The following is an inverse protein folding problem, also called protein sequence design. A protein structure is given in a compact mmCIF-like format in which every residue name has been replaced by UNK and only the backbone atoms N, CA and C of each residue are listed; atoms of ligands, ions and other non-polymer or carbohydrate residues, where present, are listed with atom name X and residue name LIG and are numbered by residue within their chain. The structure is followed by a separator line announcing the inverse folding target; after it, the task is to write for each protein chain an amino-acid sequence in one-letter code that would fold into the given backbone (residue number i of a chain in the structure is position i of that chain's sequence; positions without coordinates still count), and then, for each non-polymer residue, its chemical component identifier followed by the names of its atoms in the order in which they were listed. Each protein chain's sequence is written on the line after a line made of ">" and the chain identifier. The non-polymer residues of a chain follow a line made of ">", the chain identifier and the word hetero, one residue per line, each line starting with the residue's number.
data_IF_199043966632
#
_entry.id   IF_199043966632
#
_cell.length_a   1.000
_cell.length_b   1.000
_cell.length_c   1.000
_cell.angle_alpha   90.00
_cell.angle_beta   90.00
_cell.angle_gamma   90.00
#
_symmetry.space_group_name_H-M   'P 1'
#
loop_
_entity.id
_entity.type
_entity.pdbx_description
1 polymer ?
#
# COMPACT_ATOMS: atom_id res chain seq x y z
N UNK A 1 -20.76 13.86 -30.54
CA UNK A 1 -19.23 13.84 -30.30
C UNK A 1 -18.99 12.45 -29.89
N UNK A 2 -17.70 11.57 -30.51
CA UNK A 2 -17.62 10.55 -30.19
C UNK A 2 -17.34 10.00 -28.21
N UNK A 3 -18.18 8.90 -28.19
CA UNK A 3 -17.89 8.26 -26.90
C UNK A 3 -16.17 7.99 -26.65
N UNK A 4 -15.66 8.79 -25.53
CA UNK A 4 -14.42 8.30 -25.28
C UNK A 4 -14.88 7.21 -24.50
N UNK A 5 -13.46 6.11 -24.96
CA UNK A 5 -13.28 4.51 -24.82
C UNK A 5 -12.68 5.03 -23.25
N UNK A 6 -13.09 4.53 -22.40
CA UNK A 6 -12.37 4.83 -20.54
C UNK A 6 -11.99 3.56 -20.42
N UNK A 7 -10.91 3.72 -19.39
CA UNK A 7 -10.57 2.23 -18.36
C UNK A 7 -10.83 2.67 -17.19
N UNK A 8 -10.64 2.07 -16.09
CA UNK A 8 -11.04 2.22 -14.46
C UNK A 8 -9.95 1.37 -14.45
N UNK A 9 -9.59 1.83 -12.99
CA UNK A 9 -8.60 1.42 -11.88
C UNK A 9 -9.49 0.81 -10.72
N UNK A 10 -9.46 -0.21 -10.90
CA UNK A 10 -10.35 -1.44 -10.08
C UNK A 10 -9.83 -1.29 -8.64
N UNK A 11 -10.81 -1.23 -7.72
CA UNK A 11 -10.75 -1.63 -6.32
C UNK A 11 -10.15 -2.19 -5.88
N UNK A 12 -9.80 -3.29 -6.00
CA UNK A 12 -9.32 -4.69 -5.18
C UNK A 12 -8.38 -4.91 -5.67
N UNK A 13 -7.56 -4.44 -6.86
CA UNK A 13 -6.21 -4.98 -7.50
C UNK A 13 -5.50 -4.25 -7.37
N UNK A 14 -5.80 -2.62 -7.52
CA UNK A 14 -5.85 -1.49 -8.74
C UNK A 14 -4.96 -1.35 -9.69
N UNK A 15 -5.44 -2.06 -10.10
CA UNK A 15 -5.06 -3.01 -11.86
C UNK A 15 -6.04 -1.87 -12.65
N UNK A 16 -5.52 -1.76 -13.92
CA UNK A 16 -6.41 -0.75 -15.01
C UNK A 16 -6.98 -1.75 -15.80
N UNK A 17 -8.54 -2.10 -16.06
CA UNK A 17 -9.31 -2.33 -16.95
C UNK A 17 -10.12 -1.35 -17.92
N UNK A 18 -10.03 -1.82 -19.18
CA UNK A 18 -11.15 -1.21 -20.43
C UNK A 18 -12.69 -1.38 -19.92
N UNK A 19 -13.09 -0.20 -19.46
CA UNK A 19 -14.77 -0.05 -19.27
C UNK A 19 -15.68 0.89 -20.21
N UNK A 20 -17.01 0.34 -20.26
CA UNK A 20 -18.16 0.76 -20.53
C UNK A 20 -18.95 1.20 -18.91
N UNK A 21 -18.85 2.53 -19.25
CA UNK A 21 -19.71 3.52 -18.35
C UNK A 21 -21.04 3.84 -19.41
N UNK A 22 -22.14 3.76 -17.74
CA UNK A 22 -23.63 4.05 -17.84
C UNK A 22 -24.05 4.83 -17.28
N UNK A 23 -24.66 5.78 -17.62
CA UNK A 23 -25.29 6.95 -15.97
C UNK A 23 -26.88 6.71 -16.10
N UNK A 24 -27.81 5.89 -15.20
CA UNK A 24 -28.85 5.70 -15.21
C UNK A 24 -29.88 5.88 -14.03
N UNK A 25 -30.22 7.36 -14.50
CA UNK A 25 -30.61 8.06 -12.81
C UNK A 25 -30.03 8.56 -12.25
N UNK A 26 -29.40 8.26 -11.30
CA UNK A 26 -28.92 8.60 -9.86
C UNK A 26 -27.53 7.45 -9.90
N UNK A 27 -27.17 6.24 -10.48
CA UNK A 27 -26.17 5.28 -10.50
C UNK A 27 -25.51 5.19 -11.44
N UNK A 28 -24.38 5.66 -11.44
CA UNK A 28 -22.94 4.82 -12.12
C UNK A 28 -22.67 3.46 -12.19
N UNK A 29 -22.77 2.81 -13.70
CA UNK A 29 -22.36 1.60 -13.64
C UNK A 29 -21.46 1.69 -14.77
N UNK A 30 -20.29 0.39 -14.24
CA UNK A 30 -18.93 0.41 -15.08
C UNK A 30 -19.19 -0.77 -15.15
N UNK A 31 -18.95 -1.55 -16.59
CA UNK A 31 -19.46 -2.99 -16.97
C UNK A 31 -17.89 -3.09 -17.71
N UNK A 32 -17.24 -3.94 -17.22
CA UNK A 32 -15.90 -4.18 -17.59
C UNK A 32 -15.86 -5.26 -18.82
N UNK A 33 -14.70 -4.77 -19.84
CA UNK A 33 -14.89 -5.40 -20.73
C UNK A 33 -14.23 -6.94 -20.70
N UNK A 34 -14.97 -7.55 -21.66
CA UNK A 34 -13.93 -9.04 -21.30
C UNK A 34 -15.13 -9.96 -20.22
N UNK A 35 -15.50 -9.92 -19.49
CA UNK A 35 -15.72 -9.69 -18.19
C UNK A 35 -17.18 -9.74 -18.24
N UNK A 36 -18.23 -10.74 -17.70
CA UNK A 36 -19.73 -10.30 -16.98
C UNK A 36 -19.69 -9.37 -15.76
N UNK A 37 -18.91 -8.79 -15.31
CA UNK A 37 -18.94 -8.14 -14.38
C UNK A 37 -19.51 -6.44 -14.48
N UNK A 38 -20.00 -6.04 -13.43
CA UNK A 38 -20.78 -4.84 -12.94
C UNK A 38 -21.03 -3.92 -12.08
N UNK A 39 -19.91 -2.74 -11.80
CA UNK A 39 -19.91 -2.37 -10.37
C UNK A 39 -20.94 -1.10 -10.67
N UNK A 40 -21.24 -0.75 -9.75
CA UNK A 40 -22.32 0.65 -9.40
C UNK A 40 -21.70 1.44 -8.19
N UNK A 41 -22.44 2.64 -8.67
CA UNK A 41 -22.41 3.38 -7.79
C UNK A 41 -23.21 4.27 -7.58
N UNK A 42 -24.02 4.35 -6.16
CA UNK A 42 -25.25 5.32 -6.31
C UNK A 42 -24.46 6.71 -5.80
N UNK A 43 -25.05 7.73 -6.22
CA UNK A 43 -24.59 9.47 -5.84
C UNK A 43 -25.01 9.28 -4.48
N UNK A 44 -26.19 8.89 -3.92
CA UNK A 44 -26.52 9.10 -2.39
C UNK A 44 -25.46 8.24 -1.51
N UNK A 45 -24.84 7.55 -2.00
CA UNK A 45 -23.92 6.44 -1.09
C UNK A 45 -22.59 7.22 -0.60
N UNK A 46 -22.09 8.16 -1.09
CA UNK A 46 -20.62 9.29 -1.03
C UNK A 46 -21.27 9.92 0.48
N UNK A 47 -20.24 9.79 1.47
CA UNK A 47 -20.35 10.16 2.65
C UNK A 47 -19.82 11.91 2.53
N UNK A 48 -18.94 11.68 1.33
CA UNK A 48 -18.30 13.46 1.47
C UNK A 48 -17.62 13.78 0.05
N UNK A 49 -17.32 14.82 -0.69
CA UNK A 49 -17.30 15.30 -1.81
C UNK A 49 -15.79 14.74 -2.26
N UNK A 50 -14.88 14.22 -0.79
CA UNK A 50 -13.41 13.39 -1.00
C UNK A 50 -14.05 12.19 -1.42
N UNK A 51 -14.84 11.55 -1.35
CA UNK A 51 -15.20 10.45 -1.14
C UNK A 51 -15.72 10.23 -3.01
N UNK A 52 -16.36 11.36 -3.57
CA UNK A 52 -16.32 11.21 -4.77
C UNK A 52 -14.97 11.31 -5.52
N UNK A 53 -14.58 12.45 -5.33
CA UNK A 53 -13.43 12.61 -5.97
C UNK A 53 -12.18 11.73 -6.40
N UNK A 54 -12.00 10.55 -4.87
CA UNK A 54 -11.36 9.67 -5.04
C UNK A 54 -11.95 8.55 -6.25
N UNK A 55 -13.30 8.55 -6.64
CA UNK A 55 -13.76 7.58 -7.49
C UNK A 55 -13.50 8.26 -8.96
N UNK A 56 -13.75 9.47 -8.99
CA UNK A 56 -13.40 9.72 -10.53
C UNK A 56 -11.65 9.99 -10.74
N UNK A 57 -11.24 10.24 -9.90
CA UNK A 57 -9.16 9.67 -10.07
C UNK A 57 -9.06 8.20 -10.15
N UNK A 58 -10.08 7.37 -10.89
CA UNK A 58 -10.09 6.12 -11.31
C UNK A 58 -10.61 5.90 -12.53
N UNK A 59 -11.03 6.42 -13.19
CA UNK A 59 -11.17 6.90 -14.43
C UNK A 59 -10.12 8.04 -15.35
N UNK A 60 -9.95 7.39 -16.61
CA UNK A 60 -9.20 7.82 -17.30
C UNK A 60 -9.32 7.54 -19.00
N UNK A 61 -9.11 7.87 -19.88
CA UNK A 61 -8.87 7.38 -21.63
C UNK A 61 -8.29 6.31 -21.34
N UNK A 62 -8.58 5.19 -22.30
CA UNK A 62 -7.49 4.21 -22.75
C UNK A 62 -6.14 4.39 -22.68
N UNK A 63 -5.35 3.99 -22.39
CA UNK A 63 -3.74 3.94 -22.40
C UNK A 63 -3.53 3.12 -23.59
N UNK A 64 -3.00 3.85 -24.83
CA UNK A 64 -2.56 3.38 -25.65
C UNK A 64 -0.91 2.54 -25.92
N UNK A 65 -1.17 1.89 -26.42
CA UNK A 65 0.25 0.62 -26.35
C UNK A 65 1.65 2.07 -27.16
N UNK A 66 2.69 1.98 -26.66
CA UNK A 66 3.34 3.01 -26.72
C UNK A 66 4.16 2.03 -28.46
N UNK A 67 4.09 3.34 -29.23
CA UNK A 67 4.19 2.95 -30.29
C UNK A 67 6.08 2.71 -30.57
N UNK A 68 6.76 2.22 -31.81
CA UNK A 68 8.10 2.45 -32.11
C UNK A 68 8.48 4.22 -32.48
N UNK A 69 7.40 4.64 -32.74
CA UNK A 69 7.89 6.28 -33.15
C UNK A 69 7.95 7.10 -32.20
N UNK A 70 7.20 6.54 -31.15
CA UNK A 70 6.85 7.42 -29.96
C UNK A 70 8.27 6.64 -28.65
N UNK A 71 8.96 6.00 -28.44
CA UNK A 71 9.51 5.58 -27.78
C UNK A 71 10.50 6.25 -27.64
N UNK A 72 11.21 7.48 -28.81
CA UNK A 72 12.21 8.35 -28.10
C UNK A 72 11.51 9.68 -27.39
N UNK A 73 10.46 9.30 -26.58
CA UNK A 73 9.69 10.94 -26.15
C UNK A 73 9.24 10.13 -24.60
N UNK A 74 9.66 8.95 -24.51
CA UNK A 74 9.45 8.08 -22.87
C UNK A 74 10.61 8.38 -22.68
N UNK A 75 10.94 9.32 -21.49
CA UNK A 75 12.40 9.65 -20.71
C UNK A 75 12.14 9.74 -19.16
N UNK A 76 13.35 9.58 -18.55
CA UNK A 76 13.27 9.16 -17.16
C UNK A 76 11.87 10.34 -16.80
N UNK A 77 11.64 9.76 -15.26
CA UNK A 77 10.34 10.40 -14.90
C UNK A 77 9.19 10.26 -15.59
N UNK A 78 8.72 9.75 -16.88
CA UNK A 78 7.38 9.46 -17.50
C UNK A 78 6.92 8.55 -16.65
N UNK A 79 5.07 9.03 -16.82
CA UNK A 79 4.06 7.98 -15.82
C UNK A 79 3.79 7.32 -17.05
N UNK A 80 4.18 5.88 -17.13
CA UNK A 80 3.22 5.05 -17.94
C UNK A 80 2.56 3.98 -17.42
N UNK A 81 1.61 3.30 -18.20
CA UNK A 81 1.00 1.73 -17.66
C UNK A 81 1.31 0.90 -18.28
N UNK A 82 1.88 -0.26 -17.36
CA UNK A 82 2.87 -1.40 -18.04
C UNK A 82 2.23 -3.10 -17.26
N UNK A 83 2.45 -3.57 -18.25
CA UNK A 83 1.85 -5.07 -18.20
C UNK A 83 3.06 -5.74 -17.34
N UNK A 84 2.32 -6.18 -16.43
CA UNK A 84 2.81 -7.10 -15.02
C UNK A 84 2.32 -8.61 -14.81
N UNK A 85 3.09 -9.26 -15.01
CA UNK A 85 3.02 -10.69 -15.20
C UNK A 85 3.39 -11.30 -13.55
N UNK A 86 2.95 -10.98 -13.15
CA UNK A 86 2.74 -11.69 -11.56
C UNK A 86 2.07 -12.98 -10.93
N UNK A 87 1.41 -13.49 -11.52
CA UNK A 87 0.15 -14.13 -11.41
C UNK A 87 0.43 -15.61 -11.72
N UNK A 88 1.29 -15.67 -12.72
CA UNK A 88 1.77 -17.10 -13.41
C UNK A 88 0.69 -17.13 -14.08
N UNK A 89 0.75 -17.92 -15.33
CA UNK A 89 -0.29 -18.56 -16.28
C UNK A 89 -0.66 -16.97 -17.41
N UNK A 90 -1.49 -16.96 -17.96
CA UNK A 90 -1.93 -15.23 -19.07
C UNK A 90 -2.64 -14.42 -18.20
N UNK A 91 -2.62 -14.40 -17.23
CA UNK A 91 -3.52 -13.35 -16.31
C UNK A 91 -2.23 -11.78 -16.33
N UNK A 92 -2.44 -11.28 -17.31
CA UNK A 92 -1.75 -9.96 -17.64
C UNK A 92 -2.39 -8.62 -16.65
N UNK A 93 -1.76 -8.33 -16.32
CA UNK A 93 -2.76 -6.89 -15.64
C UNK A 93 -1.67 -5.50 -15.33
N UNK A 94 -2.72 -4.44 -15.75
CA UNK A 94 -1.90 -3.50 -16.21
C UNK A 94 -1.53 -1.96 -15.07
N UNK A 95 -0.37 -1.83 -14.78
CA UNK A 95 -0.68 -0.85 -13.27
C UNK A 95 -0.04 0.40 -13.98
N UNK A 96 0.21 1.53 -13.14
CA UNK A 96 1.30 2.68 -13.49
C UNK A 96 2.24 2.17 -13.06
N UNK A 97 3.63 3.02 -13.60
CA UNK A 97 5.10 3.49 -13.54
C UNK A 97 5.57 4.25 -13.53
N UNK A 98 6.55 4.96 -12.76
CA UNK A 98 7.41 5.79 -13.13
C UNK A 98 8.50 5.00 -14.00
N UNK A 99 8.90 5.76 -15.25
CA UNK A 99 10.27 5.66 -15.92
C UNK A 99 11.78 5.86 -14.66
N UNK A 100 12.72 5.38 -14.24
CA UNK A 100 13.42 5.86 -13.94
C UNK A 100 14.83 5.74 -14.61
N UNK A 101 14.83 5.00 -15.78
CA UNK A 101 15.86 4.95 -16.86
C UNK A 101 15.40 3.96 -17.87
N UNK A 102 16.49 4.76 -19.17
CA UNK A 102 16.05 3.76 -20.51
C UNK A 102 17.24 3.80 -21.06
N UNK A 103 17.70 2.20 -21.08
CA UNK A 103 18.89 2.06 -22.13
C UNK A 103 18.01 1.79 -23.39
N UNK A 104 19.09 2.47 -24.02
CA UNK A 104 18.53 2.82 -25.88
C UNK A 104 19.50 2.00 -26.55
N UNK A 105 18.32 1.08 -27.32
CA UNK A 105 18.96 0.24 -28.11
C UNK A 105 18.20 0.56 -29.37
N UNK A 106 18.62 -0.49 -30.53
CA UNK A 106 18.28 0.17 -31.78
C UNK A 106 17.34 0.07 -32.50
N UNK A 107 16.93 0.98 -33.25
CA UNK A 107 14.99 0.93 -33.88
C UNK A 107 15.33 0.65 -35.09
N UNK A 108 14.43 -0.25 -35.52
CA UNK A 108 13.87 -0.39 -36.57
C UNK A 108 13.12 -0.31 -37.35
N UNK A 109 12.90 0.95 -38.05
CA UNK A 109 11.17 1.77 -38.34
C UNK A 109 10.70 1.03 -39.41
N UNK A 110 11.01 -0.11 -40.16
CA UNK A 110 10.81 -0.89 -41.10
C UNK A 110 10.02 -2.04 -40.43
N UNK A 111 11.20 -2.94 -39.73
CA UNK A 111 10.26 -4.17 -39.18
C UNK A 111 8.88 -3.87 -37.95
N UNK A 112 9.55 -2.57 -37.35
CA UNK A 112 8.54 -2.06 -36.14
C UNK A 112 8.88 -2.70 -34.99
N UNK A 113 10.50 -2.70 -34.97
CA UNK A 113 11.54 -3.20 -33.92
C UNK A 113 12.17 -2.15 -33.01
N UNK A 114 12.01 -1.96 -31.72
CA UNK A 114 12.82 -1.35 -30.68
C UNK A 114 13.60 -2.70 -29.95
N UNK A 115 14.54 -1.93 -29.44
CA UNK A 115 15.27 -2.78 -28.59
C UNK A 115 16.06 -1.89 -27.26
N UNK A 116 15.05 -0.83 -27.11
CA UNK A 116 15.08 -0.28 -25.63
C UNK A 116 14.76 -0.85 -24.99
N UNK A 117 15.59 -0.58 -23.64
CA UNK A 117 15.05 -1.30 -22.47
C UNK A 117 14.50 -0.30 -21.23
N UNK A 118 13.16 -0.66 -21.02
CA UNK A 118 13.00 0.87 -19.54
C UNK A 118 12.80 -0.12 -18.31
N UNK A 119 13.51 1.14 -17.10
CA UNK A 119 13.65 0.83 -16.16
C UNK A 119 12.58 1.51 -15.58
N UNK A 120 11.56 0.14 -14.94
CA UNK A 120 10.27 0.79 -13.87
C UNK A 120 9.98 1.13 -12.80
N UNK A 121 9.82 1.63 -12.29
CA UNK A 121 9.50 2.17 -10.63
C UNK A 121 7.49 1.60 -11.13
N UNK A 122 7.47 1.12 -10.52
CA UNK A 122 6.24 0.74 -10.30
C UNK A 122 5.53 1.46 -9.10
N UNK A 123 4.14 2.15 -9.66
CA UNK A 123 3.42 3.18 -8.53
C UNK A 123 1.83 2.42 -7.72
N UNK A 124 1.61 1.25 -8.22
CA UNK A 124 0.36 0.53 -8.19
C UNK A 124 0.93 -0.94 -8.71
N UNK A 125 -0.14 -1.99 -7.48
CA UNK A 125 -0.03 -3.46 -8.03
C UNK A 125 1.15 -4.05 -7.09
N UNK A 126 1.03 -5.50 -7.65
CA UNK A 126 1.74 -6.21 -6.51
C UNK A 126 3.23 -5.83 -6.55
N UNK A 127 4.13 -5.47 -7.47
CA UNK A 127 5.30 -4.83 -7.66
C UNK A 127 5.14 -3.28 -7.74
N UNK A 128 4.29 -2.80 -7.05
CA UNK A 128 4.67 -1.28 -6.65
C UNK A 128 5.99 -1.09 -5.68
N UNK A 129 6.84 -0.19 -6.17
CA UNK A 129 8.22 0.31 -5.85
C UNK A 129 9.36 -0.30 -5.64
N UNK A 130 8.91 -1.50 -7.06
CA UNK A 130 10.32 -2.59 -6.96
C UNK A 130 11.01 -2.17 -8.48
N UNK A 131 11.98 -2.35 -8.89
CA UNK A 131 12.18 -1.96 -10.46
C UNK A 131 12.28 -2.97 -11.08
N UNK A 132 11.72 -3.05 -12.44
CA UNK A 132 11.77 -4.09 -13.60
C UNK A 132 12.01 -3.50 -14.34
N UNK A 133 12.24 -4.57 -15.65
CA UNK A 133 12.81 -3.97 -17.24
C UNK A 133 11.81 -4.17 -17.75
N UNK A 134 11.44 -3.30 -18.66
CA UNK A 134 10.60 -3.64 -19.59
C UNK A 134 10.46 -3.38 -20.98
N UNK A 135 10.26 -4.12 -21.86
CA UNK A 135 9.89 -3.85 -23.19
C UNK A 135 9.00 -3.02 -24.20
N UNK A 136 8.94 -2.13 -24.75
CA UNK A 136 8.40 -1.03 -25.23
C UNK A 136 6.69 -1.94 -25.76
N UNK A 137 6.63 -3.16 -26.05
CA UNK A 137 5.36 -4.13 -26.17
C UNK A 137 4.33 -4.01 -24.89
N UNK A 138 5.18 -4.18 -23.60
CA UNK A 138 4.90 -4.33 -22.04
C UNK A 138 4.19 -2.57 -21.72
N UNK A 139 3.91 -1.67 -22.94
CA UNK A 139 3.90 -0.08 -21.66
C UNK A 139 2.71 0.33 -22.91
N UNK A 140 2.35 1.03 -22.47
CA UNK A 140 1.18 1.68 -22.57
C UNK A 140 1.63 3.37 -22.25
N UNK A 141 0.81 4.12 -23.01
CA UNK A 141 1.17 6.02 -22.47
C UNK A 141 -0.05 6.35 -22.48
N UNK A 142 0.55 7.07 -21.17
CA UNK A 142 -0.75 7.62 -20.13
C UNK A 142 -0.52 9.26 -20.79
N UNK A 143 -2.08 9.19 -21.42
CA UNK A 143 -2.36 10.62 -21.29
C UNK A 143 -3.36 11.43 -20.55
N UNK A 144 -3.22 12.15 -19.45
CA UNK A 144 -3.92 12.48 -18.91
C UNK A 144 -4.03 14.73 -19.74
N UNK A 145 -5.12 14.33 -20.33
CA UNK A 145 -5.69 15.61 -21.23
C UNK A 145 -6.25 16.06 -19.97
N UNK A 146 -5.95 16.07 -18.80
CA UNK A 146 -6.61 16.89 -17.69
C UNK A 146 -8.89 16.81 -17.35
N UNK A 147 -9.13 16.66 -18.48
CA UNK A 147 -10.46 16.40 -19.05
C UNK A 147 -11.34 15.19 -18.40
N UNK A 148 -11.96 15.04 -17.63
CA UNK A 148 -12.95 14.01 -16.89
C UNK A 148 -13.99 13.76 -18.31
N UNK A 149 -14.23 12.78 -18.31
CA UNK A 149 -15.39 11.88 -19.57
C UNK A 149 -16.77 12.91 -18.79
N UNK A 150 -17.78 13.04 -19.89
CA UNK A 150 -18.69 13.98 -19.82
C UNK A 150 -19.92 13.25 -18.34
N UNK A 151 -19.70 11.82 -18.91
CA UNK A 151 -20.34 11.14 -18.17
C UNK A 151 -19.85 10.97 -16.41
N UNK A 152 -18.37 10.92 -16.23
CA UNK A 152 -17.88 10.74 -15.05
C UNK A 152 -18.52 12.18 -14.06
N UNK A 153 -18.49 13.34 -14.92
CA UNK A 153 -18.70 14.80 -14.95
C UNK A 153 -19.69 14.93 -14.07
N UNK A 154 -20.76 14.13 -15.08
CA UNK A 154 -22.20 14.17 -14.63
C UNK A 154 -22.46 13.80 -13.54
N UNK A 155 -22.10 12.62 -13.39
CA UNK A 155 -22.39 11.99 -11.89
C UNK A 155 -21.35 12.57 -10.55
N UNK A 156 -20.12 12.83 -10.76
CA UNK A 156 -19.86 13.83 -10.16
C UNK A 156 -19.93 14.71 -9.47
N UNK A 157 -21.04 15.35 -10.01
CA UNK A 157 -21.69 16.75 -9.98
C UNK A 157 -23.54 16.24 -9.00
N UNK A 158 -23.93 15.27 -9.28
CA UNK A 158 -24.91 14.90 -8.89
C UNK A 158 -24.28 13.92 -7.26
N UNK A 159 -23.43 13.17 -7.09
CA UNK A 159 -22.91 12.95 -5.69
C UNK A 159 -22.62 14.12 -4.91
N UNK A 160 -21.73 15.18 -5.21
CA UNK A 160 -21.40 16.18 -4.69
C UNK A 160 -22.65 17.32 -4.31
N UNK A 161 -23.38 17.29 -5.01
CA UNK A 161 -25.13 17.70 -4.75
C UNK A 161 -25.72 16.92 -3.54
N UNK A 162 -25.58 15.89 -3.56
CA UNK A 162 -26.67 14.98 -2.86
C UNK A 162 -25.74 15.02 -1.03
N UNK A 163 -24.43 14.53 -1.14
CA UNK A 163 -23.50 14.72 -0.24
C UNK A 163 -23.61 16.26 0.53
N UNK A 164 -23.75 17.46 -0.25
CA UNK A 164 -24.38 18.71 0.31
C UNK A 164 -25.60 18.96 1.30
N UNK A 165 -26.26 18.78 0.39
CA UNK A 165 -28.11 18.08 0.95
C UNK A 165 -28.10 17.57 2.28
N UNK A 166 -27.26 16.68 2.43
CA UNK A 166 -27.07 15.39 3.39
C UNK A 166 -26.92 16.38 4.53
N UNK A 167 -25.84 17.28 4.45
CA UNK A 167 -24.47 18.25 5.31
C UNK A 167 -25.88 19.30 5.77
N UNK A 168 -27.12 19.76 5.25
CA UNK A 168 -27.96 20.69 5.54
C UNK A 168 -29.16 20.36 6.15
N UNK A 169 -28.72 19.28 7.42
CA UNK A 169 -29.72 18.79 8.40
C UNK A 169 -29.83 19.03 9.94
N UNK A 170 -28.43 19.51 10.37
CA UNK A 170 -28.49 19.83 11.70
C UNK A 170 -27.51 21.48 12.36
N UNK A 171 -28.57 22.07 13.00
CA UNK A 171 -28.27 23.62 13.52
C UNK A 171 -27.46 23.47 14.64
N UNK A 172 -26.55 24.24 14.59
CA UNK A 172 -26.00 25.42 15.62
C UNK A 172 -25.69 24.76 16.82
N UNK A 173 -23.95 24.75 16.96
CA UNK A 173 -23.34 25.25 18.33
C UNK A 173 -22.12 25.91 17.95
N UNK A 174 -21.82 27.19 18.01
CA UNK A 174 -21.08 28.05 18.21
C UNK A 174 -19.62 28.01 18.84
N UNK A 175 -18.20 27.71 18.21
CA UNK A 175 -17.32 28.53 18.96
C UNK A 175 -15.87 27.13 19.14
N UNK A 176 -14.91 27.70 18.65
CA UNK A 176 -13.48 27.74 18.89
C UNK A 176 -12.37 26.61 19.01
N UNK A 177 -11.39 27.30 17.52
CA UNK A 177 -10.32 26.78 18.04
C UNK A 177 -9.81 25.23 17.54
N UNK A 178 -8.35 26.10 16.80
CA UNK A 178 -7.48 24.91 16.04
C UNK A 178 -6.87 24.51 14.67
N UNK A 179 -6.86 25.65 14.01
CA UNK A 179 -6.93 24.93 12.64
C UNK A 179 -5.59 24.37 11.87
N UNK A 180 -5.62 23.27 11.50
CA UNK A 180 -5.12 22.19 10.97
C UNK A 180 -4.11 22.43 9.44
N UNK A 181 -4.83 23.24 8.93
CA UNK A 181 -4.69 23.58 6.97
C UNK A 181 -3.11 24.19 7.16
N UNK A 182 -1.84 23.62 7.60
CA UNK A 182 -0.36 23.05 7.26
C UNK A 182 0.28 22.30 7.31
N UNK A 183 0.39 21.57 6.55
CA UNK A 183 1.12 20.17 6.12
C UNK A 183 1.09 19.37 5.41
N UNK A 184 0.25 19.94 3.89
CA UNK A 184 0.04 18.74 2.85
C UNK A 184 0.49 19.59 1.65
N UNK A 185 1.46 20.91 2.11
CA UNK A 185 2.28 21.58 1.00
C UNK A 185 3.26 21.95 1.23
N UNK A 186 4.29 21.50 0.31
CA UNK A 186 5.67 21.15 0.97
C UNK A 186 5.93 20.32 1.49
N UNK A 187 6.71 19.29 0.83
CA UNK A 187 7.68 18.70 0.75
C UNK A 187 8.48 17.87 -0.24
N UNK A 188 8.45 18.35 -1.80
CA UNK A 188 9.31 17.26 -2.46
C UNK A 188 10.51 15.88 -2.26
N UNK A 189 10.22 15.80 -1.23
CA UNK A 189 11.03 14.80 -1.10
C UNK A 189 10.95 13.47 -0.84
N UNK A 190 11.30 12.34 -1.59
CA UNK A 190 11.26 10.90 -0.90
C UNK A 190 11.96 10.36 0.03
N UNK A 191 11.44 10.36 1.30
CA UNK A 191 12.24 10.27 2.56
C UNK A 191 13.70 9.19 2.26
N UNK A 192 14.13 9.12 2.60
CA UNK A 192 15.68 8.68 2.01
C UNK A 192 15.58 7.68 3.11
N UNK A 193 16.85 6.57 2.72
CA UNK A 193 16.63 5.26 3.67
C UNK A 193 17.90 5.92 5.00
N UNK A 194 17.98 6.91 4.99
CA UNK A 194 18.64 7.45 5.88
C UNK A 194 17.42 8.41 7.01
N UNK A 195 16.30 9.25 6.48
CA UNK A 195 15.05 9.21 7.39
C UNK A 195 14.17 8.29 7.76
N UNK A 196 14.29 6.78 6.88
CA UNK A 196 13.67 5.45 7.40
C UNK A 196 14.59 5.32 8.45
N UNK A 197 15.73 5.31 8.64
CA UNK A 197 16.65 4.82 9.58
C UNK A 197 16.94 5.86 10.82
N UNK A 198 16.99 6.85 11.16
CA UNK A 198 16.05 7.79 12.05
C UNK A 198 15.01 7.38 12.26
N UNK A 199 14.12 7.56 11.75
CA UNK A 199 12.51 7.18 11.44
C UNK A 199 13.00 5.80 13.08
N UNK A 200 13.25 4.83 12.32
CA UNK A 200 13.64 3.26 13.18
C UNK A 200 14.09 3.59 15.04
N UNK A 201 15.30 4.29 14.37
CA UNK A 201 15.98 5.00 15.87
C UNK A 201 15.24 5.49 16.81
N UNK A 202 14.72 6.42 16.38
CA UNK A 202 13.28 7.02 17.27
C UNK A 202 12.22 6.28 17.53
N UNK A 203 12.00 5.38 16.96
CA UNK A 203 11.27 4.17 17.75
C UNK A 203 11.60 3.28 19.35
N UNK A 204 13.18 2.97 19.14
CA UNK A 204 13.68 2.35 19.78
C UNK A 204 14.06 3.12 21.10
N UNK A 205 13.61 4.36 21.65
CA UNK A 205 14.24 4.59 22.93
C UNK A 205 13.67 4.07 23.77
N UNK A 206 14.46 3.43 24.65
CA UNK A 206 14.27 3.40 26.04
C UNK A 206 12.93 2.08 26.83
N UNK A 207 12.41 1.88 25.39
CA UNK A 207 11.21 0.75 25.99
C UNK A 207 11.60 -0.54 25.86
N UNK A 208 10.95 -1.46 26.26
CA UNK A 208 10.39 -2.73 26.15
C UNK A 208 10.08 -2.83 24.76
N UNK A 209 10.40 -2.59 23.83
CA UNK A 209 9.72 -3.04 22.48
C UNK A 209 9.95 -4.08 21.71
N UNK A 210 8.44 -5.07 21.41
CA UNK A 210 8.38 -6.20 20.55
C UNK A 210 7.91 -6.12 18.97
N UNK A 211 8.94 -6.35 18.14
CA UNK A 211 8.67 -6.28 16.79
C UNK A 211 7.95 -7.63 15.93
N UNK A 212 6.71 -7.47 15.86
CA UNK A 212 5.85 -8.21 15.13
C UNK A 212 5.71 -8.12 13.70
N UNK A 213 6.33 -9.24 12.98
CA UNK A 213 6.18 -9.51 11.26
C UNK A 213 5.12 -10.06 10.92
N UNK A 214 5.60 -10.07 9.42
CA UNK A 214 4.92 -11.40 8.90
C UNK A 214 3.19 -10.82 8.85
N UNK A 215 2.53 -10.30 9.20
CA UNK A 215 1.36 -9.65 9.78
C UNK A 215 0.17 -9.23 7.97
N UNK A 216 -1.15 -8.99 7.78
CA UNK A 216 -1.84 -8.85 6.78
C UNK A 216 -1.46 -7.17 6.79
N UNK A 217 -1.95 -6.27 5.98
CA UNK A 217 -1.65 -4.90 5.61
C UNK A 217 -2.94 -4.24 6.21
N UNK A 218 -4.27 -5.05 5.74
CA UNK A 218 -5.63 -4.99 6.12
C UNK A 218 -5.36 -4.77 7.92
N UNK A 219 -4.50 -5.18 8.32
CA UNK A 219 -4.74 -5.17 10.11
C UNK A 219 -4.76 -3.87 10.56
N UNK A 220 -5.34 -3.10 11.50
CA UNK A 220 -5.34 -1.58 12.01
C UNK A 220 -5.04 -1.96 13.50
N UNK A 221 -3.77 -1.32 14.13
CA UNK A 221 -3.22 -1.00 15.02
C UNK A 221 -4.48 -1.24 16.30
N UNK A 222 -5.66 -1.28 16.46
CA UNK A 222 -6.64 -1.00 17.09
C UNK A 222 -7.09 -2.72 17.93
N UNK A 223 -7.24 -3.12 16.42
CA UNK A 223 -7.57 -4.64 16.25
C UNK A 223 -6.47 -5.67 16.55
N UNK A 224 -4.91 -5.19 16.37
CA UNK A 224 -3.83 -6.19 16.97
C UNK A 224 -3.93 -5.91 18.43
N UNK A 225 -4.12 -4.32 19.11
CA UNK A 225 -3.95 -3.93 20.29
C UNK A 225 -5.28 -5.08 21.15
N UNK A 226 -6.29 -5.29 20.65
CA UNK A 226 -7.82 -6.00 21.30
C UNK A 226 -7.30 -7.32 21.22
N UNK A 227 -6.70 -7.90 20.22
CA UNK A 227 -6.35 -9.24 20.26
C UNK A 227 -5.24 -9.78 21.11
N UNK A 228 -3.83 -8.75 20.95
CA UNK A 228 -3.07 -9.29 22.37
C UNK A 228 -3.54 -8.64 23.82
N UNK A 229 -4.67 -8.01 23.90
CA UNK A 229 -5.33 -8.29 25.30
C UNK A 229 -6.04 -8.94 25.71
N UNK A 230 -6.42 -9.46 24.27
CA UNK A 230 -7.82 -10.23 24.59
C UNK A 230 -6.79 -11.95 25.01
N UNK A 231 -5.83 -12.09 24.47
CA UNK A 231 -5.20 -13.31 24.61
C UNK A 231 -3.81 -13.39 25.24
N UNK A 232 -3.34 -12.21 25.70
CA UNK A 232 -1.95 -12.24 26.66
C UNK A 232 -2.56 -11.29 27.95
N UNK A 233 -3.38 -10.89 28.08
CA UNK A 233 -3.85 -9.89 28.86
C UNK A 233 -3.20 -8.71 29.43
N UNK A 234 -2.57 -8.56 28.16
CA UNK A 234 -1.07 -7.02 27.77
C UNK A 234 -2.19 -6.23 26.57
N UNK A 235 -2.21 -4.46 27.41
CA UNK A 235 -2.66 -3.80 26.39
C UNK A 235 -1.88 -3.22 25.81
N UNK A 236 -0.83 -3.42 24.60
CA UNK A 236 0.14 -2.30 24.09
C UNK A 236 -0.15 -1.71 23.07
N UNK A 237 0.33 -0.38 23.19
CA UNK A 237 0.77 0.81 22.46
C UNK A 237 1.17 0.35 20.75
N UNK A 238 0.11 0.19 19.85
CA UNK A 238 0.50 -0.83 18.36
C UNK A 238 0.99 0.35 17.49
N UNK A 239 2.21 -0.05 16.66
CA UNK A 239 2.47 0.99 15.49
C UNK A 239 2.45 0.42 14.54
N UNK A 240 1.78 0.37 13.46
CA UNK A 240 2.27 -0.69 12.55
C UNK A 240 3.19 -0.02 11.08
N UNK A 241 4.13 -0.65 11.14
CA UNK A 241 5.14 0.27 10.16
C UNK A 241 4.69 -0.01 9.07
N UNK A 242 4.99 1.45 8.38
CA UNK A 242 4.76 1.81 6.94
C UNK A 242 6.25 1.29 6.08
N UNK A 243 5.80 -0.03 5.09
CA UNK A 243 6.79 -0.12 4.26
C UNK A 243 6.96 0.12 3.53
N UNK A 244 8.13 0.74 2.89
CA UNK A 244 8.09 1.52 2.27
C UNK A 244 8.55 0.62 0.65
N UNK A 245 8.48 -0.67 1.05
CA UNK A 245 8.11 -1.96 -0.28
C UNK A 245 6.93 -2.61 -0.03
N UNK A 246 6.48 -3.01 -1.54
CA UNK A 246 5.16 -3.69 -1.73
C UNK A 246 5.44 -5.21 -0.91
N UNK A 247 5.89 -4.94 0.47
CA UNK A 247 5.56 -6.18 1.30
C UNK A 247 4.34 -7.09 1.05
N UNK A 248 4.74 -8.15 0.67
CA UNK A 248 3.52 -9.34 1.16
C UNK A 248 2.94 -9.66 2.33
N UNK A 249 3.92 -8.25 3.45
CA UNK A 249 3.22 -8.49 5.03
C UNK A 249 3.61 -7.06 5.19
N UNK A 250 3.00 -6.86 6.00
CA UNK A 250 3.35 -5.69 7.29
C UNK A 250 3.98 -5.93 9.22
N UNK A 251 4.70 -5.06 9.02
CA UNK A 251 5.70 -5.50 10.49
C UNK A 251 4.84 -4.21 11.39
N UNK A 252 4.50 -4.76 12.72
CA UNK A 252 4.14 -3.56 13.97
C UNK A 252 4.87 -3.53 14.93
N UNK A 253 5.16 -2.30 15.55
CA UNK A 253 5.76 -2.30 16.94
C UNK A 253 4.91 -2.22 18.18
N UNK A 254 5.31 -2.79 19.49
CA UNK A 254 4.25 -3.20 20.37
C UNK A 254 5.35 -2.34 21.23
N UNK A 255 4.49 -1.04 21.83
CA UNK A 255 5.35 -0.80 23.05
C UNK A 255 4.57 -1.08 24.21
N UNK A 256 5.54 -1.26 25.42
CA UNK A 256 5.26 -2.19 26.30
C UNK A 256 6.06 -1.37 27.70
N UNK A 257 4.98 -1.41 28.49
CA UNK A 257 5.57 -0.30 29.56
C UNK A 257 6.10 -1.00 30.83
N UNK A 258 6.63 -2.51 30.78
CA UNK A 258 7.36 -3.56 31.29
C UNK A 258 7.75 -4.48 30.78
N UNK A 259 8.86 -4.85 31.33
CA UNK A 259 9.83 -6.28 31.02
C UNK A 259 8.34 -7.51 31.17
N UNK A 260 8.01 -7.49 32.16
CA UNK A 260 6.36 -8.48 32.45
C UNK A 260 5.98 -8.49 31.27
N UNK A 261 5.15 -7.40 31.19
CA UNK A 261 4.79 -7.95 30.06
C UNK A 261 5.37 -7.95 28.61
N UNK A 262 6.47 -7.09 27.99
CA UNK A 262 7.23 -7.77 27.20
C UNK A 262 7.48 -9.18 27.21
N UNK A 263 8.20 -10.09 27.97
CA UNK A 263 8.04 -11.65 28.22
C UNK A 263 6.63 -12.02 28.08
N UNK A 264 5.17 -11.91 28.39
CA UNK A 264 4.01 -12.61 28.22
C UNK A 264 3.78 -12.23 27.04
N UNK A 265 3.70 -11.33 26.34
CA UNK A 265 4.05 -11.17 24.51
C UNK A 265 4.90 -12.33 23.72
N UNK A 266 5.75 -12.24 24.14
CA UNK A 266 6.87 -12.84 23.73
C UNK A 266 6.48 -14.57 23.93
N UNK A 267 6.67 -14.80 24.83
CA UNK A 267 5.84 -15.89 25.24
C UNK A 267 4.45 -16.70 24.11
N UNK A 268 3.36 -15.95 24.67
CA UNK A 268 2.78 -15.79 23.93
C UNK A 268 2.72 -16.27 22.43
N UNK A 269 3.45 -14.84 22.04
CA UNK A 269 3.92 -15.44 20.11
C UNK A 269 4.67 -16.23 19.95
N UNK A 270 6.17 -16.84 20.84
CA UNK A 270 6.56 -18.07 20.28
C UNK A 270 6.25 -19.13 20.96
N UNK A 271 5.11 -19.12 21.24
CA UNK A 271 4.71 -20.89 21.74
C UNK A 271 5.08 -22.09 20.59
N UNK A 272 5.42 -23.03 21.12
CA UNK A 272 5.19 -24.00 20.43
C UNK A 272 4.16 -24.68 20.98
N UNK A 273 3.19 -24.06 20.94
CA UNK A 273 1.93 -25.04 21.12
C UNK A 273 0.68 -24.42 20.10
N UNK A 274 0.82 -23.56 19.63
CA UNK A 274 0.04 -22.35 18.91
C UNK A 274 1.03 -21.95 18.20
N UNK A 275 0.39 -21.24 17.17
CA UNK A 275 0.39 -19.85 16.39
C UNK A 275 -0.60 -19.07 15.83
N UNK A 276 -0.53 -18.22 16.49
CA UNK A 276 -1.44 -16.45 16.07
C UNK A 276 -0.96 -16.26 14.73
N UNK A 277 -2.18 -16.65 13.65
CA UNK A 277 -2.44 -16.62 12.05
C UNK A 277 -3.52 -15.37 12.18
N UNK A 278 -2.97 -14.72 10.98
CA UNK A 278 -3.86 -13.48 10.49
C UNK A 278 -5.57 -14.44 9.84
N UNK A 279 -6.53 -13.83 9.33
CA UNK A 279 -7.76 -14.52 8.69
C UNK A 279 -7.29 -15.31 7.96
N UNK A 280 -5.91 -14.75 6.54
CA UNK A 280 -5.22 -15.63 5.77
C UNK A 280 -4.76 -16.41 5.58
N UNK A 281 -4.02 -17.20 6.93
CA UNK A 281 -3.40 -17.96 7.62
C UNK A 281 -2.03 -17.90 7.72
N UNK A 282 -1.62 -16.08 7.56
CA UNK A 282 -0.09 -15.82 7.71
C UNK A 282 -0.20 -15.98 9.43
N UNK A 283 1.14 -16.37 9.91
CA UNK A 283 1.54 -16.66 10.98
C UNK A 283 1.94 -14.98 11.45
N UNK A 284 1.59 -14.61 12.65
CA UNK A 284 2.24 -13.62 13.17
C UNK A 284 4.01 -13.78 13.74
N UNK A 285 4.60 -12.81 13.63
CA UNK A 285 6.48 -13.90 13.77
C UNK A 285 7.03 -12.81 15.10
N UNK A 286 7.91 -13.28 15.60
CA UNK A 286 8.32 -12.16 16.67
C UNK A 286 9.36 -12.10 16.03
N UNK A 287 10.11 -11.08 15.88
CA UNK A 287 11.19 -10.55 15.03
C UNK A 287 12.54 -9.85 16.18
N UNK A 288 13.10 -10.69 16.23
CA UNK A 288 14.05 -9.71 17.99
C UNK A 288 14.51 -8.55 16.81
N UNK A 289 14.11 -7.45 17.45
CA UNK A 289 15.34 -6.44 17.34
C UNK A 289 16.53 -6.45 17.55
N UNK A 290 17.69 -6.82 17.00
CA UNK A 290 18.88 -6.40 17.52
C UNK A 290 19.29 -5.42 17.90
N UNK A 291 19.38 -4.71 19.39
CA UNK A 291 19.96 -3.80 19.22
C UNK A 291 21.37 -3.32 19.52
N UNK A 292 22.21 -4.55 18.92
CA UNK A 292 23.61 -4.27 18.83
C UNK A 292 24.30 -4.25 17.29
N UNK A 293 23.52 -3.53 16.31
CA UNK A 293 24.00 -2.73 15.31
C UNK A 293 24.79 -1.57 15.63
N UNK A 294 24.63 -1.17 17.05
CA UNK A 294 25.53 -0.34 17.73
C UNK A 294 25.93 1.32 17.04
N UNK A 295 24.50 1.41 16.65
CA UNK A 295 24.54 3.07 16.23
C UNK A 295 24.13 3.52 17.56
N UNK A 296 24.89 4.82 18.41
CA UNK A 296 24.77 5.26 19.07
C UNK A 296 23.70 6.29 19.50
N UNK A 297 22.94 6.04 20.09
CA UNK A 297 21.26 6.82 20.13
C UNK A 297 21.41 7.66 21.34
N UNK A 298 22.47 8.77 21.21
CA UNK A 298 22.51 9.74 22.30
C UNK A 298 22.09 11.28 21.82
N UNK A 299 21.96 11.40 20.87
CA UNK A 299 21.80 12.89 19.88
C UNK A 299 19.90 12.64 19.44
N UNK A 300 19.62 13.81 19.62
CA UNK A 300 18.21 14.36 19.30
C UNK A 300 17.19 13.98 20.36
N UNK A 301 16.26 14.37 20.70
CA UNK A 301 15.22 14.79 21.70
C UNK A 301 14.25 15.03 20.71
N UNK A 302 12.91 14.42 21.51
CA UNK A 302 11.22 14.60 21.85
C UNK A 302 11.34 15.34 20.41
N UNK A 303 10.48 14.56 19.66
CA UNK A 303 9.37 14.42 18.69
C UNK A 303 8.14 13.68 19.40
N UNK A 304 7.66 13.91 20.06
CA UNK A 304 6.44 13.22 20.25
C UNK A 304 5.26 13.59 18.68
N UNK A 305 4.86 11.78 18.21
CA UNK A 305 3.77 11.97 17.50
C UNK A 305 2.88 11.95 17.77
N UNK A 306 1.61 13.11 18.57
CA UNK A 306 0.39 12.85 18.25
C UNK A 306 -0.19 11.96 17.09
N UNK A 307 -1.03 10.83 17.15
CA UNK A 307 -1.51 9.90 16.19
C UNK A 307 -2.97 10.22 17.76
N UNK A 308 -3.96 10.98 17.39
CA UNK A 308 -5.06 11.29 18.06
C UNK A 308 -5.95 10.08 17.43
N UNK A 309 -6.22 8.99 18.68
CA UNK A 309 -7.26 8.16 18.51
C UNK A 309 -8.43 8.22 17.68
N UNK A 310 -8.72 8.16 16.35
CA UNK A 310 -9.83 7.92 15.53
C UNK A 310 -10.70 6.94 15.85
N UNK A 311 -11.35 6.82 16.50
CA UNK A 311 -12.65 6.56 16.96
C UNK A 311 -13.13 5.47 15.69
N UNK A 312 -13.06 4.55 14.89
CA UNK A 312 -13.27 3.92 14.06
C UNK A 312 -14.35 2.64 14.72
N UNK A 313 -15.50 3.08 14.13
CA UNK A 313 -16.76 1.99 14.87
C UNK A 313 -16.30 0.82 14.57
N UNK A 314 -16.49 -0.52 15.52
CA UNK A 314 -16.92 -1.54 15.17
C UNK A 314 -16.78 -2.28 13.72
N UNK A 315 -16.54 -2.74 13.23
CA UNK A 315 -16.20 -4.23 12.22
C UNK A 315 -15.76 -5.19 13.12
N UNK A 316 -16.78 -5.97 14.15
CA UNK A 316 -16.70 -7.32 14.96
C UNK A 316 -16.39 -8.00 13.93
N UNK A 317 -15.14 -8.37 13.59
CA UNK A 317 -15.09 -9.72 12.57
C UNK A 317 -13.32 -9.76 13.31
N UNK A 318 -13.14 -11.48 13.75
CA UNK A 318 -12.10 -11.98 14.07
C UNK A 318 -11.13 -11.74 12.95
N UNK A 319 -9.88 -10.48 13.13
CA UNK A 319 -8.90 -10.46 12.47
C UNK A 319 -7.80 -11.75 12.42
N UNK A 320 -7.48 -12.19 13.25
CA UNK A 320 -6.49 -13.63 13.48
C UNK A 320 -7.12 -14.36 14.23
N UNK A 321 -6.80 -15.90 14.49
CA UNK A 321 -6.95 -16.41 14.78
C UNK A 321 -5.86 -17.53 16.00
N UNK A 322 -6.17 -18.11 16.78
CA UNK A 322 -5.10 -18.90 17.38
C UNK A 322 -5.48 -20.32 16.73
N UNK A 323 -4.20 -21.20 16.11
CA UNK A 323 -4.16 -22.64 15.71
C UNK A 323 -3.14 -23.46 16.66
N UNK A 324 -3.76 -24.16 17.14
CA UNK A 324 -3.07 -25.12 18.28
C UNK A 324 -2.34 -26.32 17.59
N UNK A 325 -1.53 -26.67 17.79
CA UNK A 325 -0.24 -27.93 17.38
C UNK A 325 -1.35 -29.26 17.29
N UNK A 326 -0.91 -29.98 16.35
CA UNK A 326 -1.58 -30.96 15.28
C UNK A 326 -2.32 -30.85 14.37
N UNK A 327 -3.29 -29.61 14.47
CA UNK A 327 -4.12 -29.02 13.45
C UNK A 327 -3.29 -29.09 11.80
N UNK A 328 -4.14 -29.00 10.91
CA UNK A 328 -3.45 -28.74 9.66
C UNK A 328 -3.22 -27.33 9.43
N UNK A 329 -3.91 -26.37 9.89
CA UNK A 329 -3.05 -25.20 9.88
C UNK A 329 -2.56 -24.64 10.86
N UNK A 330 -2.23 -25.20 11.46
CA UNK A 330 -0.68 -25.14 12.31
C UNK A 330 0.03 -25.86 11.26
N UNK A 331 0.29 -26.62 11.01
CA UNK A 331 0.93 -26.93 9.87
C UNK A 331 1.72 -26.12 9.21
N UNK A 332 0.74 -25.72 8.24
CA UNK A 332 0.72 -24.68 6.99
C UNK A 332 1.24 -23.53 7.85
N UNK A 333 1.13 -22.95 8.79
CA UNK A 333 1.31 -21.66 9.66
C UNK A 333 2.96 -22.11 10.05
N UNK A 334 3.47 -23.43 10.81
CA UNK A 334 4.77 -23.61 11.06
C UNK A 334 5.59 -23.39 9.57
N UNK A 335 4.97 -24.14 8.48
CA UNK A 335 5.83 -23.68 7.22
C UNK A 335 5.99 -22.60 6.69
N UNK A 336 5.20 -21.40 6.81
CA UNK A 336 5.09 -20.21 6.31
C UNK A 336 5.59 -19.40 7.52
N UNK A 337 5.80 -19.64 8.68
CA UNK A 337 6.60 -18.86 9.84
C UNK A 337 8.31 -19.48 9.73
N UNK A 338 8.73 -20.43 8.96
CA UNK A 338 9.80 -20.95 8.78
C UNK A 338 10.67 -20.03 7.33
N UNK A 339 9.30 -20.06 6.76
CA UNK A 339 10.08 -19.09 5.03
C UNK A 339 10.51 -18.01 5.51
N UNK A 340 9.41 -17.31 6.70
CA UNK A 340 9.73 -16.21 6.85
C UNK A 340 10.38 -15.54 7.79
N UNK A 341 11.31 -16.74 8.23
CA UNK A 341 12.12 -16.55 8.91
C UNK A 341 13.66 -16.23 8.63
N UNK A 342 13.24 -17.02 7.68
CA UNK A 342 14.61 -17.70 6.18
C UNK A 342 14.67 -16.20 5.21
N UNK A 343 13.78 -15.80 5.27
CA UNK A 343 13.59 -14.52 4.39
C UNK A 343 14.05 -13.26 5.18
N UNK A 344 13.69 -13.33 6.65
CA UNK A 344 13.80 -12.50 7.81
C UNK A 344 15.26 -12.22 8.00
N UNK A 345 16.13 -13.14 7.87
CA UNK A 345 17.86 -13.49 8.08
C UNK A 345 18.14 -13.53 6.81
N UNK A 346 17.80 -13.81 5.79
CA UNK A 346 18.64 -12.93 4.75
C UNK A 346 18.51 -11.14 4.66
N UNK A 347 17.68 -11.04 4.73
CA UNK A 347 17.34 -9.50 4.57
C UNK A 347 18.67 -8.54 6.00
N UNK A 348 18.34 -9.14 7.09
CA UNK A 348 19.03 -8.83 7.93
C UNK A 348 20.46 -8.91 7.55
N UNK A 349 21.14 -9.85 6.77
CA UNK A 349 22.86 -10.17 6.65
C UNK A 349 23.40 -9.09 5.08
N UNK A 350 21.83 -8.89 4.43
CA UNK A 350 22.30 -8.20 3.14
C UNK A 350 22.55 -6.64 3.78
N UNK A 351 21.34 -6.38 4.92
CA UNK A 351 21.95 -5.05 5.11
C UNK A 351 22.77 -4.87 5.83
N UNK A 352 23.47 -5.55 6.97
CA UNK A 352 25.02 -5.81 7.73
C UNK A 352 25.80 -5.52 6.64
N UNK A 353 25.83 -6.32 5.51
CA UNK A 353 26.78 -6.36 4.76
C UNK A 353 26.68 -4.60 3.73
N UNK A 354 26.04 -4.49 3.38
CA UNK A 354 25.38 -3.49 2.63
C UNK A 354 26.24 -2.20 4.24
N UNK A 355 26.17 -1.93 5.06
CA UNK A 355 26.51 -1.24 5.93
C UNK A 355 28.31 -1.33 5.86
N UNK A 356 29.14 -2.34 5.96
CA UNK A 356 30.40 -3.18 6.21
C UNK A 356 30.73 -2.42 4.95
N UNK A 357 30.12 -2.55 3.67
CA UNK A 357 30.85 -2.21 2.16
C UNK A 357 30.14 -0.64 1.92
N UNK A 358 29.84 0.24 2.60
CA UNK A 358 29.28 2.13 2.47
C UNK A 358 30.68 2.49 3.42
N UNK A 359 30.69 1.49 4.62
CA UNK A 359 32.02 2.21 5.66
C UNK A 359 33.63 1.69 4.95
N UNK A 360 33.79 1.20 3.62
CA UNK A 360 34.64 0.72 2.85
C UNK A 360 34.77 2.20 1.93
N UNK A 361 33.81 2.34 1.82
CA UNK A 361 33.85 3.58 0.59
C UNK A 361 34.13 4.97 0.93
N UNK A 362 33.22 5.33 2.27
CA UNK A 362 33.65 6.40 2.89
C UNK A 362 34.72 6.51 3.92
#
# INVERSE_FOLDING_TARGET
>A
MGRRVLEFRAMDDDAWYSVKVELKGETLSIEFHGVQETVMFAASNFESENAVERIVRRFRVVSPQLQVRECPRIEKGSIVCAACHTFGGDDTRYYDAVVEAVDRGDHSFVKGECLCTFVLSWLLGPKLGLLTNASIASICTVNDDGQVDPIIASFSNLAKRKVSNSSGKNTTVSANEGGWNQLFIDDKRKPSFQDIQNQWESIYGNGENSVIGNMERSLSPASIREFINRHACVSPEVYVLPSPMPTHFTRAVLLLDTKKKHDMVCQFLDSPDHFVVSMSGRPWVSIECDTKLGINCNSFGSLACNQENRDDSYLDGEVAMVVHSGSEAYKRAKRLKDLFMDFSNHEQLLLKRLIEEEARVL
#
